data_IF_721145738550
#
_entry.id   IF_721145738550
#
_cell.length_a   1.000
_cell.length_b   1.000
_cell.length_c   1.000
_cell.angle_alpha   90.00
_cell.angle_beta   90.00
_cell.angle_gamma   90.00
#
_symmetry.space_group_name_H-M   'P 1'
#
loop_
_entity.id
_entity.type
_entity.pdbx_description
1 polymer ?
#
# COMPACT_ATOMS: atom_id res chain seq x y z
N UNK A 1 9.88 21.91 -11.34
CA UNK A 1 9.35 20.59 -11.43
C UNK A 1 8.95 19.79 -10.13
N UNK A 2 7.85 19.52 -10.05
CA UNK A 2 7.19 19.21 -8.70
C UNK A 2 8.40 17.89 -8.70
N UNK A 3 8.71 17.51 -7.06
CA UNK A 3 9.72 16.18 -6.84
C UNK A 3 8.41 15.21 -6.99
N UNK A 4 9.07 13.75 -7.03
CA UNK A 4 8.13 12.46 -7.39
C UNK A 4 7.93 12.34 -5.90
N UNK A 5 8.46 12.88 -4.76
CA UNK A 5 7.67 12.49 -3.39
C UNK A 5 5.95 13.59 -3.06
N UNK A 6 6.68 14.58 -4.08
CA UNK A 6 4.75 15.56 -3.81
C UNK A 6 3.99 15.11 -4.56
N UNK A 7 4.31 14.82 -5.47
CA UNK A 7 3.58 14.05 -7.04
C UNK A 7 2.85 12.35 -5.96
N UNK A 8 3.39 11.36 -5.20
CA UNK A 8 3.55 10.21 -5.09
C UNK A 8 2.41 10.83 -3.98
N UNK A 9 2.22 11.51 -2.77
CA UNK A 9 1.34 12.29 -1.82
C UNK A 9 0.08 12.92 -2.31
N UNK A 10 0.47 13.89 -3.56
CA UNK A 10 -1.04 14.09 -4.43
C UNK A 10 -1.59 12.73 -4.77
N UNK A 11 -1.45 11.76 -5.33
CA UNK A 11 -2.00 10.76 -5.86
C UNK A 11 -2.49 10.45 -4.52
N UNK A 12 -1.39 9.73 -3.33
CA UNK A 12 -2.29 8.87 -2.38
C UNK A 12 -3.15 9.85 -1.99
N UNK A 13 -3.34 11.30 -1.83
CA UNK A 13 -4.94 11.88 -1.28
C UNK A 13 -5.65 11.83 -2.42
N UNK A 14 -5.19 11.36 -3.60
CA UNK A 14 -6.50 11.91 -4.99
C UNK A 14 -7.05 10.23 -4.31
N UNK A 15 -6.10 9.25 -4.50
CA UNK A 15 -6.92 7.68 -4.21
C UNK A 15 -7.68 7.52 -2.94
N UNK A 16 -7.12 8.17 -2.12
CA UNK A 16 -7.96 8.17 -0.56
C UNK A 16 -8.96 8.92 -0.49
N UNK A 17 -9.37 9.59 -1.24
CA UNK A 17 -10.82 10.66 -1.20
C UNK A 17 -11.74 9.93 -1.77
N UNK A 18 -11.02 9.22 -2.98
CA UNK A 18 -12.20 8.73 -4.10
C UNK A 18 -12.20 7.13 -3.30
N UNK A 19 -11.75 6.78 -2.68
CA UNK A 19 -11.95 5.52 -1.89
C UNK A 19 -12.88 5.70 -0.92
N UNK A 20 -13.05 6.51 0.09
CA UNK A 20 -13.19 6.88 1.26
C UNK A 20 -14.41 7.73 1.17
N UNK A 21 -14.34 8.50 0.29
CA UNK A 21 -15.37 9.93 0.22
C UNK A 21 -16.30 9.60 -0.67
N UNK A 22 -15.90 9.08 -1.92
CA UNK A 22 -16.68 8.77 -2.97
C UNK A 22 -17.01 7.13 -3.37
N UNK A 23 -16.22 6.42 -2.41
CA UNK A 23 -16.35 5.05 -2.71
C UNK A 23 -16.76 4.64 -4.56
N UNK A 24 -15.55 5.37 -4.69
CA UNK A 24 -15.02 5.00 -5.75
C UNK A 24 -14.05 4.03 -6.15
N UNK A 25 -13.76 2.77 -5.78
CA UNK A 25 -12.21 1.79 -5.54
C UNK A 25 -11.83 2.04 -7.11
N UNK A 26 -12.30 1.74 -8.26
CA UNK A 26 -11.82 2.31 -9.65
C UNK A 26 -11.00 3.19 -9.93
N UNK A 27 -11.42 4.57 -9.83
CA UNK A 27 -10.39 5.45 -9.56
C UNK A 27 -9.45 5.76 -8.64
N UNK A 28 -9.78 5.13 -7.34
CA UNK A 28 -9.01 4.74 -6.01
C UNK A 28 -7.61 4.19 -6.47
N UNK A 29 -8.03 3.11 -7.39
CA UNK A 29 -6.94 1.98 -7.91
C UNK A 29 -5.67 2.56 -8.80
N UNK A 30 -6.55 3.62 -9.33
CA UNK A 30 -5.61 4.31 -10.85
C UNK A 30 -4.60 5.08 -10.08
N UNK A 31 -5.09 5.43 -8.55
CA UNK A 31 -4.37 6.90 -8.17
C UNK A 31 -3.26 6.08 -7.43
N UNK A 32 -3.62 4.67 -6.61
CA UNK A 32 -2.38 4.24 -6.25
C UNK A 32 -1.57 3.57 -6.61
N UNK A 33 -2.07 2.62 -8.00
CA UNK A 33 -1.35 2.38 -9.44
C UNK A 33 0.13 3.30 -9.89
N UNK A 34 -0.18 4.54 -9.69
CA UNK A 34 0.55 5.94 -10.23
C UNK A 34 1.46 6.28 -8.68
N UNK A 35 1.46 5.89 -7.75
CA UNK A 35 2.30 5.81 -6.46
C UNK A 35 3.26 4.84 -6.52
N UNK A 36 2.92 3.52 -6.49
CA UNK A 36 3.74 2.57 -6.91
C UNK A 36 5.03 3.41 -8.33
N UNK A 37 4.27 3.58 -9.37
CA UNK A 37 5.59 3.96 -10.72
C UNK A 37 6.30 5.03 -10.08
N UNK A 38 5.81 6.23 -9.22
CA UNK A 38 6.70 7.45 -8.60
C UNK A 38 7.12 6.75 -7.24
N UNK A 39 7.36 5.30 -7.02
CA UNK A 39 7.85 5.21 -5.47
C UNK A 39 9.27 5.28 -5.85
N UNK A 40 10.03 6.13 -4.56
CA UNK A 40 11.36 5.87 -4.91
C UNK A 40 12.21 5.09 -3.46
N UNK A 41 11.24 3.90 -2.84
CA UNK A 41 11.71 3.15 -1.85
C UNK A 41 10.35 2.60 -0.82
N UNK A 42 10.92 1.60 0.17
CA UNK A 42 10.39 0.56 0.79
C UNK A 42 8.88 1.04 1.24
N UNK A 43 8.91 2.21 1.63
CA UNK A 43 7.77 3.19 2.44
C UNK A 43 6.89 3.34 1.90
N UNK A 44 7.09 3.85 0.27
CA UNK A 44 6.38 4.89 -0.24
C UNK A 44 5.71 3.27 -1.06
N UNK A 45 6.35 2.15 -1.78
CA UNK A 45 5.93 1.00 -2.36
C UNK A 45 5.07 0.33 -1.62
N UNK A 46 5.19 0.24 -0.15
CA UNK A 46 4.23 -0.33 0.89
C UNK A 46 2.98 0.40 0.75
N UNK A 47 2.83 1.39 1.03
CA UNK A 47 1.97 2.28 1.40
C UNK A 47 1.12 2.09 -0.44
N UNK A 48 1.28 1.55 -1.29
CA UNK A 48 0.95 1.89 -2.62
C UNK A 48 0.16 0.64 -2.56
N UNK A 49 1.01 -0.87 -2.71
CA UNK A 49 0.22 -1.85 -2.58
C UNK A 49 -0.47 -2.16 -1.73
N UNK A 50 -0.06 -1.94 -0.28
CA UNK A 50 -1.60 -1.70 0.60
C UNK A 50 -2.40 -0.89 0.26
N UNK A 51 -2.77 -0.31 -0.27
CA UNK A 51 -4.22 0.78 -0.38
C UNK A 51 -4.68 0.36 -2.14
N UNK A 52 -3.50 -0.33 -2.98
CA UNK A 52 -4.28 -1.03 -3.93
C UNK A 52 -5.04 -2.45 -3.60
N UNK A 53 -4.57 -3.54 -2.37
CA UNK A 53 -5.29 -4.04 -1.54
C UNK A 53 -6.74 -3.65 -1.08
N UNK A 54 -6.38 -2.58 -0.71
CA UNK A 54 -7.77 -1.77 0.37
C UNK A 54 -8.97 -1.65 -0.53
N UNK A 55 -8.54 -1.06 -2.05
CA UNK A 55 -9.45 -1.09 -2.72
C UNK A 55 -9.99 -2.19 -3.67
N UNK A 56 -9.02 -2.93 -3.71
CA UNK A 56 -9.41 -4.99 -4.65
C UNK A 56 -10.55 -5.30 -3.62
N UNK A 57 -10.30 -4.93 -2.58
CA UNK A 57 -11.28 -5.72 -1.11
C UNK A 57 -12.79 -5.49 -1.84
N UNK A 58 -12.82 -4.29 -1.99
CA UNK A 58 -14.24 -3.34 -2.05
C UNK A 58 -14.96 -2.96 -3.49
N UNK A 59 -14.12 -3.69 -4.52
CA UNK A 59 -15.02 -4.06 -5.59
C UNK A 59 -14.00 -3.21 -7.28
N UNK A 60 -12.63 -2.41 -6.51
CA UNK A 60 -11.58 -2.45 -7.29
C UNK A 60 -10.81 -3.23 -8.55
N UNK A 61 -9.86 -3.32 -9.20
CA UNK A 61 -9.62 -3.84 -10.02
C UNK A 61 -8.68 -4.52 -9.28
N UNK A 62 -7.73 -6.12 -9.70
CA UNK A 62 -6.94 -6.60 -9.39
C UNK A 62 -7.28 -7.73 -8.21
N UNK A 63 -6.22 -7.94 -7.41
CA UNK A 63 -6.54 -8.92 -6.17
C UNK A 63 -5.74 -8.71 -4.93
N UNK A 64 -6.50 -8.47 -4.29
CA UNK A 64 -6.79 -7.79 -3.08
C UNK A 64 -5.44 -8.55 -2.42
N UNK A 65 -5.29 -10.00 -1.92
CA UNK A 65 -4.26 -10.97 -1.43
C UNK A 65 -3.07 -10.46 -1.90
N UNK A 66 -3.04 -10.77 -3.70
CA UNK A 66 -1.66 -10.27 -4.44
C UNK A 66 -1.15 -8.78 -4.03
N UNK A 67 -1.88 -7.88 -3.40
CA UNK A 67 -1.32 -6.49 -3.26
C UNK A 67 -0.98 -6.39 -1.79
N UNK A 68 -2.00 -7.36 -0.84
CA UNK A 68 -1.50 -7.20 0.37
C UNK A 68 0.39 -7.67 0.54
N UNK A 69 0.24 -9.27 -0.20
CA UNK A 69 1.45 -10.28 -0.16
C UNK A 69 2.53 -9.11 -0.55
N UNK A 70 2.80 -8.17 -1.58
CA UNK A 70 3.84 -7.37 -1.87
C UNK A 70 3.49 -6.26 -1.04
N UNK A 71 2.96 -5.73 -0.57
CA UNK A 71 3.34 -4.82 0.81
C UNK A 71 3.91 -5.37 1.97
N UNK A 72 3.34 -6.81 2.31
CA UNK A 72 3.99 -7.52 3.22
C UNK A 72 5.07 -7.51 2.67
N UNK A 73 6.24 -8.13 2.02
CA UNK A 73 7.57 -8.07 1.58
C UNK A 73 8.14 -7.04 2.22
N UNK A 74 7.52 -5.84 2.60
CA UNK A 74 8.16 -4.59 3.13
C UNK A 74 8.17 -4.29 4.40
N UNK A 75 8.21 -5.40 5.39
CA UNK A 75 7.99 -5.75 6.81
C UNK A 75 8.31 -5.03 7.54
N UNK A 76 9.53 -4.32 7.40
CA UNK A 76 9.35 -3.11 8.45
C UNK A 76 8.75 -1.57 8.13
N UNK A 77 8.10 -1.69 6.90
CA UNK A 77 7.35 -0.50 7.24
C UNK A 77 5.94 -0.58 8.01
N UNK A 78 5.39 0.78 8.06
CA UNK A 78 3.77 0.27 8.70
C UNK A 78 2.75 -0.41 8.01
N UNK A 79 2.94 -0.01 6.82
CA UNK A 79 1.86 -0.30 5.75
C UNK A 79 2.32 -2.04 5.25
N UNK A 80 3.45 -2.30 5.53
CA UNK A 80 4.15 -3.55 5.43
C UNK A 80 3.71 -4.90 6.43
N UNK A 81 3.72 -4.46 7.69
CA UNK A 81 3.14 -5.07 8.85
C UNK A 81 1.74 -4.84 8.28
N UNK A 82 0.88 -4.13 8.57
CA UNK A 82 -0.46 -4.16 8.49
C UNK A 82 -1.40 -4.94 7.24
N UNK A 83 -0.45 -5.01 6.04
CA UNK A 83 -0.67 -6.16 4.93
C UNK A 83 -0.33 -7.51 5.27
N UNK A 84 1.01 -8.03 5.99
CA UNK A 84 1.39 -9.04 6.69
C UNK A 84 0.55 -9.31 7.58
N UNK A 85 -0.48 -8.91 8.85
CA UNK A 85 -1.72 -9.19 9.30
C UNK A 85 -2.84 -9.38 8.65
N UNK A 86 -3.27 -8.89 7.62
CA UNK A 86 -4.07 -9.15 6.48
C UNK A 86 -4.04 -10.01 5.67
N UNK A 87 -2.92 -10.78 4.95
CA UNK A 87 -2.29 -11.81 4.45
C UNK A 87 -2.11 -13.37 6.14
N UNK A 88 -2.25 -12.78 6.78
CA UNK A 88 -2.32 -14.16 7.66
C UNK A 88 -0.49 -13.93 8.38
N UNK A 89 0.38 -13.18 7.73
CA UNK A 89 1.68 -13.32 8.34
C UNK A 89 1.78 -12.88 9.27
N UNK A 90 2.07 -13.78 10.59
CA UNK A 90 2.58 -13.64 12.35
C UNK A 90 3.40 -12.59 12.38
N UNK A 91 3.78 -11.81 13.24
CA UNK A 91 4.68 -10.72 13.86
C UNK A 91 6.13 -11.14 13.69
N UNK A 92 7.02 -10.28 13.16
CA UNK A 92 8.31 -10.19 13.32
C UNK A 92 8.97 -11.52 13.99
N UNK A 93 9.81 -12.61 13.70
CA UNK A 93 10.22 -13.26 14.33
C UNK A 93 11.72 -12.42 15.11
N UNK A 94 11.62 -12.08 15.94
CA UNK A 94 12.48 -11.43 16.47
C UNK A 94 13.18 -12.14 17.52
N UNK A 95 14.04 -12.94 17.09
CA UNK A 95 15.13 -13.24 18.16
C UNK A 95 15.49 -12.72 18.88
N UNK A 96 15.45 -13.22 20.50
CA UNK A 96 16.18 -11.93 21.26
C UNK A 96 17.77 -12.40 21.14
N UNK A 97 18.91 -11.62 20.85
CA UNK A 97 20.35 -11.88 21.10
C UNK A 97 20.52 -12.48 22.22
N UNK A 98 21.20 -13.29 22.81
CA UNK A 98 21.92 -13.87 23.78
C UNK A 98 23.36 -13.06 23.77
N UNK A 99 23.48 -13.17 25.31
CA UNK A 99 24.58 -11.97 25.17
C UNK A 99 26.10 -12.77 25.05
#
# INVERSE_FOLDING_TARGET
AESAANAADAEFHAGWYALRGLNDPKTAASHFARIANLAQGPMTLSRAYYWLGRAAEVGGPGNAKDYFARAAAYGTTFYGQLAAERVGRQALNIAYPSP
#
